data_IF_516278302532
#
_entry.id   IF_516278302532
#
_cell.length_a   1.000
_cell.length_b   1.000
_cell.length_c   1.000
_cell.angle_alpha   90.00
_cell.angle_beta   90.00
_cell.angle_gamma   90.00
#
_symmetry.space_group_name_H-M   'P 1'
#
loop_
_entity.id
_entity.type
_entity.pdbx_description
1 polymer ?
#
# COMPACT_ATOMS: atom_id res chain seq x y z
N UNK A 1 6.06 -48.48 -53.06
CA UNK A 1 6.13 -47.73 -52.60
C UNK A 1 4.93 -47.06 -52.01
N UNK A 2 4.59 -46.65 -50.83
CA UNK A 2 3.85 -46.04 -50.22
C UNK A 2 3.45 -46.36 -48.80
N UNK A 3 3.87 -46.45 -48.07
CA UNK A 3 4.19 -46.49 -46.17
C UNK A 3 4.33 -45.79 -45.35
N UNK A 4 5.34 -45.55 -45.67
CA UNK A 4 6.03 -44.35 -44.60
C UNK A 4 5.98 -43.02 -44.41
N UNK A 5 5.24 -42.54 -45.46
CA UNK A 5 5.01 -40.97 -45.64
C UNK A 5 3.69 -40.65 -44.41
N UNK A 6 2.76 -41.46 -44.32
CA UNK A 6 1.54 -41.19 -43.01
C UNK A 6 2.37 -41.25 -42.13
N UNK A 7 3.08 -41.81 -41.30
CA UNK A 7 3.82 -41.77 -39.77
C UNK A 7 4.38 -40.54 -39.87
N UNK A 8 5.21 -40.46 -40.52
CA UNK A 8 5.63 -38.80 -40.61
C UNK A 8 5.14 -37.65 -40.45
N UNK A 9 4.40 -37.47 -41.15
CA UNK A 9 3.47 -36.10 -41.53
C UNK A 9 2.94 -36.13 -40.39
N UNK A 10 1.85 -37.51 -39.60
CA UNK A 10 1.18 -37.40 -38.12
C UNK A 10 2.10 -37.18 -36.77
N UNK A 11 3.55 -37.56 -37.02
CA UNK A 11 4.78 -37.22 -35.78
C UNK A 11 4.50 -35.73 -35.77
N UNK A 12 4.99 -35.45 -37.13
CA UNK A 12 4.93 -33.47 -37.29
C UNK A 12 4.17 -33.15 -37.40
N UNK A 13 3.19 -33.47 -37.36
CA UNK A 13 1.04 -32.66 -37.30
C UNK A 13 1.30 -32.53 -35.45
N UNK A 14 1.40 -33.76 -34.47
CA UNK A 14 2.01 -33.73 -32.98
C UNK A 14 2.67 -32.30 -32.76
N UNK A 15 4.30 -32.55 -33.13
CA UNK A 15 5.43 -31.57 -32.78
C UNK A 15 5.26 -30.10 -32.85
N UNK A 16 4.03 -29.85 -34.43
CA UNK A 16 3.87 -28.33 -34.05
C UNK A 16 3.02 -27.36 -33.57
N UNK A 17 1.72 -28.73 -33.48
CA UNK A 17 0.69 -28.76 -32.18
C UNK A 17 1.40 -28.12 -30.63
N UNK A 18 2.58 -29.00 -30.29
CA UNK A 18 2.98 -29.41 -29.12
C UNK A 18 3.77 -27.47 -28.77
N UNK A 19 4.01 -27.41 -29.93
CA UNK A 19 4.81 -26.04 -30.05
C UNK A 19 4.44 -24.73 -30.03
N UNK A 20 3.17 -24.75 -30.83
CA UNK A 20 2.18 -23.83 -30.57
C UNK A 20 1.74 -23.68 -29.59
N UNK A 21 1.20 -25.23 -28.76
CA UNK A 21 0.90 -24.76 -27.25
C UNK A 21 1.53 -24.38 -26.22
N UNK A 22 3.30 -24.98 -26.36
CA UNK A 22 4.45 -24.38 -25.46
C UNK A 22 3.97 -22.79 -25.88
N UNK A 23 4.06 -22.65 -27.36
CA UNK A 23 4.22 -20.90 -27.43
C UNK A 23 3.13 -20.08 -26.28
N UNK A 24 1.97 -20.20 -26.68
CA UNK A 24 0.96 -19.94 -26.19
C UNK A 24 1.10 -20.04 -24.49
N UNK A 25 1.06 -21.25 -23.82
CA UNK A 25 1.14 -21.67 -22.83
C UNK A 25 2.20 -20.09 -22.25
N UNK A 26 3.63 -20.49 -22.58
CA UNK A 26 4.73 -19.31 -22.28
C UNK A 26 4.12 -17.77 -22.43
N UNK A 27 3.45 -17.46 -23.53
CA UNK A 27 2.93 -16.31 -23.42
C UNK A 27 1.92 -15.57 -22.04
N UNK A 28 0.49 -16.86 -21.80
CA UNK A 28 -0.19 -16.77 -20.71
C UNK A 28 0.87 -16.72 -19.45
N UNK A 29 2.07 -16.97 -19.70
CA UNK A 29 2.73 -17.48 -17.88
C UNK A 29 3.16 -15.73 -17.89
N UNK A 30 4.20 -15.22 -18.97
CA UNK A 30 4.57 -14.20 -18.89
C UNK A 30 3.61 -13.02 -19.05
N UNK A 31 2.56 -12.68 -19.07
CA UNK A 31 1.40 -11.85 -18.76
C UNK A 31 1.24 -11.83 -17.79
N UNK A 32 0.88 -13.16 -17.28
CA UNK A 32 0.38 -13.75 -16.05
C UNK A 32 1.50 -12.90 -14.67
N UNK A 33 2.83 -13.10 -14.89
CA UNK A 33 4.27 -13.07 -14.38
C UNK A 33 4.19 -11.23 -14.30
N UNK A 34 4.18 -10.99 -15.80
CA UNK A 34 4.17 -9.27 -15.49
C UNK A 34 3.30 -8.54 -14.46
N UNK A 35 1.97 -9.10 -14.61
CA UNK A 35 0.79 -8.49 -14.12
C UNK A 35 0.80 -8.90 -12.30
N UNK A 36 1.94 -9.78 -12.21
CA UNK A 36 1.87 -10.39 -10.53
C UNK A 36 2.97 -9.10 -10.02
N UNK A 37 3.86 -9.20 -10.70
CA UNK A 37 5.52 -7.90 -10.55
C UNK A 37 4.77 -6.89 -10.56
N UNK A 38 3.89 -6.47 -11.06
CA UNK A 38 3.32 -5.00 -11.22
C UNK A 38 2.87 -4.59 -9.98
N UNK A 39 1.65 -5.68 -9.55
CA UNK A 39 0.91 -5.22 -7.99
C UNK A 39 2.18 -5.62 -6.94
N UNK A 40 2.92 -6.37 -7.03
CA UNK A 40 3.91 -6.73 -6.09
C UNK A 40 4.62 -5.05 -5.98
N UNK A 41 5.11 -4.59 -7.28
CA UNK A 41 5.66 -3.64 -6.77
C UNK A 41 4.33 -2.18 -6.89
N UNK A 42 3.75 -1.95 -6.87
CA UNK A 42 2.76 -1.07 -6.63
C UNK A 42 2.22 -1.37 -5.09
N UNK A 43 2.08 -2.66 -4.70
CA UNK A 43 2.07 -3.11 -3.03
C UNK A 43 3.25 -2.46 -2.53
N UNK A 44 4.53 -3.00 -2.86
CA UNK A 44 5.74 -2.00 -1.69
C UNK A 44 5.69 -0.89 -1.45
N UNK A 45 5.18 -0.18 -2.74
CA UNK A 45 5.04 1.41 -2.97
C UNK A 45 4.31 1.77 -2.03
N UNK A 46 3.17 1.37 -1.68
CA UNK A 46 1.93 1.42 -1.19
C UNK A 46 2.44 1.35 0.35
N UNK A 47 3.33 0.42 1.05
CA UNK A 47 4.12 -0.08 1.75
C UNK A 47 5.19 0.50 2.55
N UNK A 48 5.63 1.07 1.76
CA UNK A 48 7.01 1.50 2.15
C UNK A 48 6.25 3.67 2.22
N UNK A 49 5.12 3.86 1.66
CA UNK A 49 4.18 5.28 1.84
C UNK A 49 3.57 5.24 3.34
N UNK A 50 2.60 4.46 3.63
CA UNK A 50 2.10 4.25 4.60
C UNK A 50 2.74 4.38 5.86
N UNK A 51 4.17 3.67 5.73
CA UNK A 51 6.06 3.43 6.91
C UNK A 51 5.85 4.97 6.96
N UNK A 52 6.14 5.46 6.05
CA UNK A 52 6.50 6.94 5.88
C UNK A 52 5.34 8.04 6.72
N UNK A 53 4.17 7.44 6.16
CA UNK A 53 3.69 8.32 7.66
C UNK A 53 3.10 8.11 8.61
N UNK A 54 3.00 6.80 9.03
CA UNK A 54 2.65 6.10 10.44
C UNK A 54 4.15 6.75 11.06
N UNK A 55 4.93 7.07 10.97
CA UNK A 55 6.45 7.66 11.23
C UNK A 55 6.32 9.12 11.17
N UNK A 56 6.07 9.96 10.54
CA UNK A 56 6.16 11.26 10.40
C UNK A 56 5.09 11.50 11.48
N UNK A 57 3.64 11.39 11.16
CA UNK A 57 2.54 11.02 12.31
C UNK A 57 2.92 10.99 13.55
N UNK A 58 3.24 10.10 13.99
CA UNK A 58 3.61 9.55 15.55
C UNK A 58 4.49 10.51 15.67
N UNK A 59 5.81 10.55 15.08
CA UNK A 59 6.55 11.83 15.78
C UNK A 59 5.66 13.05 15.84
N UNK A 60 4.88 13.85 14.92
CA UNK A 60 4.26 14.93 14.92
C UNK A 60 3.42 14.86 16.38
N UNK A 61 2.92 13.83 16.10
CA UNK A 61 1.46 13.77 17.37
C UNK A 61 2.33 13.59 19.24
N UNK A 62 3.86 12.80 18.95
CA UNK A 62 4.12 13.17 20.46
C UNK A 62 4.43 14.63 20.49
N UNK A 63 5.07 15.42 19.64
CA UNK A 63 5.90 16.73 19.27
C UNK A 63 4.30 17.86 19.98
N UNK A 64 3.26 17.41 19.84
CA UNK A 64 1.99 18.39 19.87
C UNK A 64 1.70 17.97 21.08
N UNK A 65 1.71 16.78 22.06
CA UNK A 65 1.95 17.04 23.53
C UNK A 65 2.37 18.04 24.18
N UNK A 66 3.65 18.10 24.08
CA UNK A 66 4.99 18.70 24.56
C UNK A 66 4.56 20.30 24.40
N UNK A 67 5.12 20.76 23.22
CA UNK A 67 4.87 21.71 22.18
C UNK A 67 3.79 22.41 21.88
N UNK A 68 3.95 23.69 21.45
CA UNK A 68 2.74 24.38 20.48
C UNK A 68 3.33 23.89 19.40
N UNK A 69 2.39 24.91 18.14
CA UNK A 69 3.10 24.41 16.90
C UNK A 69 3.93 25.79 16.19
N UNK A 70 5.00 26.29 17.54
CA UNK A 70 5.90 27.08 16.97
C UNK A 70 6.41 27.03 15.27
N UNK A 71 6.07 26.38 14.49
CA UNK A 71 6.48 25.98 13.13
C UNK A 71 5.84 25.51 12.48
N UNK A 72 5.18 25.99 11.43
CA UNK A 72 3.97 25.49 10.38
C UNK A 72 4.80 24.58 9.64
N UNK A 73 6.46 25.20 9.31
CA UNK A 73 6.87 24.16 8.08
C UNK A 73 7.10 22.51 8.83
N UNK A 74 6.80 22.29 10.34
CA UNK A 74 6.80 20.88 10.51
C UNK A 74 5.66 20.12 10.28
N UNK A 75 4.97 20.55 9.75
CA UNK A 75 3.19 20.08 9.08
C UNK A 75 3.59 19.65 7.88
N UNK A 76 4.66 20.26 7.17
CA UNK A 76 4.68 20.61 5.40
C UNK A 76 5.33 19.08 4.63
N UNK A 77 5.85 18.51 5.63
CA UNK A 77 6.19 16.89 5.48
C UNK A 77 5.20 15.75 5.31
N UNK A 78 4.15 16.34 6.73
CA UNK A 78 2.86 15.00 7.03
C UNK A 78 2.20 15.55 5.58
N UNK A 79 1.48 16.80 5.13
CA UNK A 79 1.18 17.40 4.22
C UNK A 79 1.50 16.48 2.66
N UNK A 80 2.41 16.82 2.48
CA UNK A 80 3.03 16.58 1.32
C UNK A 80 2.96 14.77 1.50
N UNK A 81 2.94 13.96 2.54
CA UNK A 81 2.73 12.33 2.32
C UNK A 81 1.17 12.30 2.09
N UNK A 82 0.16 12.93 2.70
CA UNK A 82 -0.64 12.92 2.45
C UNK A 82 -1.25 13.53 1.13
N UNK A 83 -0.69 13.83 0.83
CA UNK A 83 -1.22 14.50 -1.18
C UNK A 83 -0.68 13.35 -1.73
N UNK A 84 0.40 12.32 -1.41
CA UNK A 84 1.01 11.60 -2.27
C UNK A 84 -0.17 9.92 -1.98
N UNK A 85 -0.50 9.64 -0.94
CA UNK A 85 -1.21 8.90 -0.53
C UNK A 85 -2.83 9.39 -1.38
N UNK A 86 -3.04 10.52 -1.52
CA UNK A 86 -3.88 10.57 -2.40
C UNK A 86 -4.25 10.47 -4.04
N UNK A 87 -2.52 10.37 -4.27
CA UNK A 87 -2.73 9.43 -5.87
C UNK A 87 -2.24 8.16 -5.93
N UNK A 88 -2.16 7.34 -4.99
CA UNK A 88 -1.62 5.97 -4.94
C UNK A 88 -2.42 5.34 -3.57
N UNK A 89 -2.71 5.82 -2.69
CA UNK A 89 -3.81 5.13 -1.86
C UNK A 89 -5.38 4.77 -2.61
N UNK A 90 -6.17 4.23 -1.52
CA UNK A 90 -7.61 3.97 -1.50
C UNK A 90 -8.68 5.20 -1.15
N UNK A 91 -9.96 5.46 -1.55
CA UNK A 91 -10.63 6.31 -0.86
C UNK A 91 -10.94 6.49 0.80
N UNK A 92 -10.10 5.02 1.34
CA UNK A 92 -10.64 4.76 2.52
C UNK A 92 -9.34 4.61 3.32
N UNK A 93 -8.18 4.62 2.79
CA UNK A 93 -6.82 5.13 3.81
C UNK A 93 -6.40 6.23 3.35
N UNK A 94 -7.41 7.42 2.58
CA UNK A 94 -6.97 8.45 2.08
C UNK A 94 -7.73 9.49 3.51
N UNK A 95 -9.50 8.83 3.64
CA UNK A 95 -9.92 9.80 4.42
C UNK A 95 -9.36 9.57 5.94
N UNK A 96 -8.78 8.46 6.10
CA UNK A 96 -8.01 8.71 7.76
C UNK A 96 -6.60 8.78 7.94
N UNK A 97 -6.31 8.84 6.47
CA UNK A 97 -4.88 9.77 6.66
C UNK A 97 -5.52 11.24 6.78
N UNK A 98 -6.60 11.73 6.29
CA UNK A 98 -6.89 12.69 6.64
C UNK A 98 -7.10 13.44 7.86
N UNK A 99 -7.85 12.55 8.52
CA UNK A 99 -8.38 12.61 9.88
C UNK A 99 -7.21 12.72 10.64
N UNK A 100 -6.23 11.83 10.82
CA UNK A 100 -5.29 11.83 11.49
C UNK A 100 -4.21 13.45 11.28
N UNK A 101 -4.24 13.64 10.24
CA UNK A 101 -3.55 15.01 10.26
C UNK A 101 -4.02 16.09 10.72
N UNK A 102 -4.91 15.72 10.74
CA UNK A 102 -6.75 17.07 11.58
C UNK A 102 -6.33 16.89 12.99
N UNK A 103 -6.43 15.26 13.52
CA UNK A 103 -6.03 15.42 15.22
C UNK A 103 -5.04 16.06 15.71
N UNK A 104 -3.92 15.52 14.43
CA UNK A 104 -2.30 16.14 14.90
C UNK A 104 -2.51 18.18 14.80
N UNK A 105 -3.34 18.32 13.74
CA UNK A 105 -3.49 19.97 13.81
C UNK A 105 -3.91 20.46 15.25
N UNK A 106 -5.45 19.88 15.43
CA UNK A 106 -5.97 20.01 16.54
C UNK A 106 -5.35 19.80 18.18
N UNK A 107 -4.28 18.81 18.35
CA UNK A 107 -3.64 18.66 19.72
C UNK A 107 -2.64 19.82 19.78
N UNK A 108 -1.94 20.45 18.49
CA UNK A 108 -1.11 21.18 18.72
C UNK A 108 -1.82 22.58 19.17
N UNK A 109 -3.21 22.57 18.89
CA UNK A 109 -4.03 23.70 19.38
C UNK A 109 -4.95 23.87 20.83
N UNK A 110 -4.85 23.02 21.35
CA UNK A 110 -5.60 22.33 22.81
C UNK A 110 -4.52 22.81 23.66
N UNK A 111 -5.00 23.17 24.92
CA UNK A 111 -3.98 23.91 25.79
C UNK A 111 -3.12 22.00 26.38
N UNK A 112 -2.09 22.82 26.39
CA UNK A 112 -0.62 21.32 27.23
C UNK A 112 -1.20 20.15 27.77
N UNK A 113 -1.47 19.00 26.87
CA UNK A 113 -1.81 17.87 28.07
C UNK A 113 -1.17 17.14 28.60
N UNK A 114 -1.26 16.76 29.97
CA UNK A 114 -0.24 16.08 30.42
C UNK A 114 0.21 14.88 29.81
N UNK A 115 1.73 14.51 29.60
CA UNK A 115 2.26 13.66 28.89
C UNK A 115 1.66 12.09 29.87
N UNK A 116 1.13 12.13 30.81
CA UNK A 116 0.76 11.04 31.49
C UNK A 116 -0.50 10.79 30.49
N UNK A 117 -1.15 11.33 29.91
CA UNK A 117 -2.19 11.25 28.94
C UNK A 117 -1.96 9.94 27.81
N UNK A 118 -0.36 10.46 27.26
CA UNK A 118 0.40 9.29 26.53
C UNK A 118 0.38 7.97 26.83
N UNK A 119 0.47 7.34 28.51
CA UNK A 119 -0.21 6.39 29.00
C UNK A 119 -0.91 5.88 29.02
N UNK A 120 -2.40 6.63 28.52
CA UNK A 120 -3.54 6.39 28.43
C UNK A 120 -4.09 6.22 26.83
N UNK A 121 -2.73 5.91 26.05
CA UNK A 121 -2.65 5.59 24.43
C UNK A 121 -3.47 4.05 24.25
N UNK A 122 -4.64 3.57 24.20
CA UNK A 122 -5.39 2.15 24.49
C UNK A 122 -4.75 2.26 22.83
N UNK A 123 -4.54 0.69 22.70
CA UNK A 123 -4.98 0.06 20.89
C UNK A 123 -6.46 0.03 21.08
N UNK A 124 -7.05 0.60 19.66
CA UNK A 124 -8.23 1.24 19.47
C UNK A 124 -9.13 1.91 20.26
N UNK A 125 -8.85 2.58 21.27
CA UNK A 125 -9.36 4.11 21.64
C UNK A 125 -9.19 5.36 21.15
N UNK A 126 -9.66 5.70 21.47
CA UNK A 126 -10.46 7.40 20.72
C UNK A 126 -8.41 8.28 20.90
N UNK A 127 -7.77 7.73 21.25
CA UNK A 127 -6.54 8.23 21.57
C UNK A 127 -4.96 7.85 20.71
N UNK A 128 -5.70 6.84 19.68
CA UNK A 128 -4.56 6.31 19.09
C UNK A 128 -5.20 7.10 17.86
N UNK A 129 -4.67 7.92 17.10
CA UNK A 129 -5.22 8.33 15.60
C UNK A 129 -4.73 7.24 14.92
N UNK A 130 -3.50 6.76 14.79
CA UNK A 130 -2.90 5.66 13.95
C UNK A 130 -3.77 4.49 13.55
N UNK A 131 -4.77 3.86 14.82
CA UNK A 131 -5.34 2.86 14.62
C UNK A 131 -6.21 2.69 13.62
N UNK A 132 -7.37 3.59 13.30
CA UNK A 132 -7.91 3.87 12.25
C UNK A 132 -7.22 3.26 10.38
N UNK A 133 -6.13 4.64 10.44
CA UNK A 133 -5.29 4.52 9.77
C UNK A 133 -4.91 3.19 9.26
N UNK A 134 -3.80 2.59 10.17
CA UNK A 134 -3.46 1.45 9.92
C UNK A 134 -4.37 0.21 9.70
N UNK A 135 -5.36 0.31 10.44
CA UNK A 135 -6.60 -0.80 9.81
C UNK A 135 -7.00 -0.71 8.00
N UNK A 136 -7.27 0.35 7.86
CA UNK A 136 -7.12 1.08 6.47
C UNK A 136 -5.87 0.65 5.83
N UNK A 137 -4.93 0.88 5.79
CA UNK A 137 -4.05 0.34 5.01
C UNK A 137 -3.67 -1.43 5.15
N UNK A 138 -4.06 -2.14 6.22
CA UNK A 138 -3.93 -3.28 6.41
C UNK A 138 -4.94 -3.85 5.16
N UNK A 139 -6.13 -3.94 5.08
CA UNK A 139 -7.08 -3.94 4.23
C UNK A 139 -6.99 -3.87 2.58
N UNK A 140 -6.41 -2.72 2.47
CA UNK A 140 -6.10 -2.49 1.42
C UNK A 140 -5.01 -2.78 0.62
N UNK A 141 -4.12 -3.42 1.63
CA UNK A 141 -3.10 -4.52 0.84
C UNK A 141 -2.98 -5.54 0.99
N UNK A 142 -4.19 -6.28 1.54
CA UNK A 142 -4.86 -7.82 1.72
C UNK A 142 -5.65 -7.23 0.20
N UNK A 143 -6.41 -6.27 -0.41
CA UNK A 143 -6.95 -6.51 -1.75
C UNK A 143 -6.08 -6.45 -2.43
N UNK A 144 -5.04 -6.04 -2.59
CA UNK A 144 -3.98 -6.13 -3.40
C UNK A 144 -3.21 -7.27 -4.11
N UNK A 145 -3.89 -8.63 -2.76
CA UNK A 145 -3.51 -9.82 -3.27
C UNK A 145 -4.40 -10.71 -3.85
N UNK A 146 -5.42 -10.41 -4.07
CA UNK A 146 -6.54 -11.28 -5.39
C UNK A 146 -5.98 -10.54 -6.22
#
# INVERSE_FOLDING_TARGET
>A
MDESLIPVLSALAGSAIGALASFVSTWITQISQARAARRMHDRARREELYGEFISEASRLFVDAFEHELEDPAKLVHLYAIVSTIRLFGSPATLLEAEKVMTQIGATYFAPNKDVRLFAEIAPAGDLDPLFAFSKACRDELKIARS
#
